data_IF_639601355437
#
_entry.id   IF_639601355437
#
_cell.length_a   1.000
_cell.length_b   1.000
_cell.length_c   1.000
_cell.angle_alpha   90.00
_cell.angle_beta   90.00
_cell.angle_gamma   90.00
#
_symmetry.space_group_name_H-M   'P 1'
#
loop_
_entity.id
_entity.type
_entity.pdbx_description
1 polymer ?
#
# COMPACT_ATOMS: atom_id res chain seq x y z
N UNK A 1 -41.45 -18.23 -32.57
CA UNK A 1 -41.45 -17.62 -31.22
C UNK A 1 -40.53 -17.03 -30.97
N UNK A 2 -40.45 -15.00 -31.32
CA UNK A 2 -39.38 -14.79 -31.31
C UNK A 2 -39.37 -14.64 -29.67
N UNK A 3 -37.71 -14.26 -29.70
CA UNK A 3 -37.18 -14.48 -27.81
C UNK A 3 -36.86 -12.88 -27.43
N UNK A 4 -38.07 -12.48 -26.93
CA UNK A 4 -38.12 -11.12 -26.37
C UNK A 4 -36.81 -10.90 -25.40
N UNK A 5 -35.84 -10.06 -26.22
CA UNK A 5 -35.02 -9.68 -25.43
C UNK A 5 -35.47 -8.79 -23.95
N UNK A 6 -35.64 -8.89 -23.01
CA UNK A 6 -35.74 -8.06 -22.04
C UNK A 6 -34.57 -6.69 -22.32
N UNK A 7 -34.76 -5.85 -22.52
CA UNK A 7 -33.49 -4.99 -21.97
C UNK A 7 -33.35 -4.75 -20.48
N UNK A 8 -31.66 -5.05 -20.34
CA UNK A 8 -31.57 -5.34 -18.36
C UNK A 8 -32.32 -3.48 -18.11
N UNK A 9 -33.16 -3.88 -16.75
CA UNK A 9 -33.30 -2.27 -16.13
C UNK A 9 -32.49 -1.60 -16.10
N UNK A 10 -32.12 0.09 -15.65
CA UNK A 10 -31.04 0.67 -15.28
C UNK A 10 -30.31 -0.38 -13.83
N UNK A 11 -31.79 -0.60 -13.04
CA UNK A 11 -30.80 -1.06 -11.59
C UNK A 11 -29.43 -2.23 -12.11
N UNK A 12 -30.50 -3.04 -12.80
CA UNK A 12 -29.66 -5.01 -12.95
C UNK A 12 -28.11 -4.32 -13.99
N UNK A 13 -28.00 -3.21 -14.44
CA UNK A 13 -26.69 -2.80 -14.89
C UNK A 13 -25.65 -2.57 -13.96
N UNK A 14 -26.19 -1.91 -12.64
CA UNK A 14 -25.32 -1.61 -11.55
C UNK A 14 -25.14 -2.36 -10.65
N UNK A 15 -25.88 -3.66 -10.72
CA UNK A 15 -25.46 -4.81 -9.94
C UNK A 15 -24.26 -5.59 -9.51
N UNK A 16 -23.54 -5.61 -10.69
CA UNK A 16 -22.07 -6.41 -11.27
C UNK A 16 -21.07 -5.12 -10.22
N UNK A 17 -21.75 -3.87 -10.60
CA UNK A 17 -20.35 -3.27 -9.55
C UNK A 17 -20.45 -2.89 -8.28
N UNK A 18 -21.36 -4.19 -7.43
CA UNK A 18 -21.63 -4.25 -5.93
C UNK A 18 -21.22 -5.75 -5.43
N UNK A 19 -21.25 -6.31 -6.49
CA UNK A 19 -20.63 -8.08 -6.27
C UNK A 19 -19.71 -8.49 -6.22
N UNK A 20 -19.14 -7.49 -6.09
CA UNK A 20 -17.39 -8.03 -5.98
C UNK A 20 -17.28 -7.24 -4.70
N UNK A 21 -17.62 -6.67 -3.80
CA UNK A 21 -17.49 -6.26 -2.55
C UNK A 21 -18.09 -7.12 -1.05
N UNK A 22 -16.93 -7.31 -0.34
CA UNK A 22 -17.20 -7.82 0.81
C UNK A 22 -17.79 -6.69 1.51
N UNK A 23 -18.87 -7.05 1.84
CA UNK A 23 -19.96 -6.16 2.75
C UNK A 23 -19.71 -5.96 3.98
N UNK A 24 -19.13 -6.93 5.00
CA UNK A 24 -18.48 -6.50 6.27
C UNK A 24 -17.42 -6.17 6.35
N UNK A 25 -16.80 -6.17 5.61
CA UNK A 25 -15.22 -5.67 5.19
C UNK A 25 -15.73 -3.82 5.16
N UNK A 26 -16.78 -3.53 4.12
CA UNK A 26 -17.52 -1.95 3.76
C UNK A 26 -17.82 -1.49 4.87
N UNK A 27 -18.65 -2.34 5.51
CA UNK A 27 -19.02 -1.72 6.65
C UNK A 27 -18.19 -1.21 8.24
N UNK A 28 -17.04 -2.14 8.73
CA UNK A 28 -15.89 -1.50 8.93
C UNK A 28 -15.31 -0.56 8.67
N UNK A 29 -15.08 -0.66 7.59
CA UNK A 29 -14.50 0.63 6.55
C UNK A 29 -15.23 2.04 6.93
N UNK A 30 -16.35 1.91 7.14
CA UNK A 30 -17.21 2.54 6.81
C UNK A 30 -17.59 3.26 8.67
N UNK A 31 -17.70 2.98 9.46
CA UNK A 31 -17.23 2.42 10.79
C UNK A 31 -16.09 3.36 10.80
N UNK A 32 -14.89 2.58 10.57
CA UNK A 32 -13.75 3.35 11.13
C UNK A 32 -13.53 4.47 10.35
N UNK A 33 -14.25 5.06 8.91
CA UNK A 33 -13.80 6.46 8.47
C UNK A 33 -15.40 7.21 9.29
N UNK A 34 -16.21 7.29 9.83
CA UNK A 34 -16.91 7.82 10.37
C UNK A 34 -16.32 8.44 11.74
N UNK A 35 -15.87 7.18 12.48
CA UNK A 35 -15.08 8.05 13.52
C UNK A 35 -14.11 8.90 13.49
N UNK A 36 -12.92 8.67 12.36
CA UNK A 36 -12.36 9.11 11.89
C UNK A 36 -12.45 10.94 11.83
N UNK A 37 -13.83 10.93 11.06
CA UNK A 37 -14.13 11.91 10.54
C UNK A 37 -14.84 12.77 12.28
N UNK A 38 -15.62 11.92 12.66
CA UNK A 38 -15.77 12.59 14.55
C UNK A 38 -15.01 12.95 15.12
N UNK A 39 -13.41 12.22 14.93
CA UNK A 39 -12.42 12.39 15.87
C UNK A 39 -11.94 13.94 15.02
N UNK A 40 -12.14 14.00 13.69
CA UNK A 40 -11.03 15.08 13.06
C UNK A 40 -12.02 16.35 13.73
N UNK A 41 -13.58 16.44 13.67
CA UNK A 41 -14.73 17.11 14.15
C UNK A 41 -14.24 17.95 15.23
N UNK A 42 -13.98 16.79 16.34
CA UNK A 42 -13.89 17.31 18.04
C UNK A 42 -12.52 18.14 18.37
N UNK A 43 -11.24 17.36 17.54
CA UNK A 43 -10.22 18.08 17.56
C UNK A 43 -10.13 19.63 16.55
N UNK A 44 -10.44 19.64 15.67
CA UNK A 44 -10.52 20.81 14.70
C UNK A 44 -11.51 21.91 15.22
N UNK A 45 -11.82 22.40 16.23
CA UNK A 45 -13.28 22.89 16.46
C UNK A 45 -12.95 24.45 16.08
N UNK A 46 -11.99 24.87 16.34
CA UNK A 46 -11.41 25.82 15.98
C UNK A 46 -10.71 26.05 14.72
N UNK A 47 -10.54 25.32 13.65
CA UNK A 47 -9.77 25.43 12.57
C UNK A 47 -11.12 24.96 11.60
N UNK A 48 -12.04 25.54 10.89
CA UNK A 48 -12.95 24.76 10.36
C UNK A 48 -12.81 24.34 8.57
N UNK A 49 -11.49 24.77 7.91
CA UNK A 49 -10.73 23.87 6.71
C UNK A 49 -10.52 22.83 7.06
N UNK A 50 -10.28 22.67 8.46
CA UNK A 50 -9.43 21.07 8.28
C UNK A 50 -10.14 19.88 8.24
N UNK A 51 -11.44 19.81 8.61
CA UNK A 51 -12.66 19.29 8.71
C UNK A 51 -13.07 18.91 7.46
N UNK A 52 -13.42 19.85 6.83
CA UNK A 52 -13.65 20.12 5.32
C UNK A 52 -12.08 19.36 4.29
N UNK A 53 -10.99 19.97 4.56
CA UNK A 53 -10.29 19.36 3.37
C UNK A 53 -10.05 18.01 3.82
N UNK A 54 -10.51 17.00 5.08
CA UNK A 54 -10.29 15.52 5.50
C UNK A 54 -11.45 15.18 4.95
N UNK A 55 -12.85 15.39 4.73
CA UNK A 55 -13.86 14.86 4.68
C UNK A 55 -13.73 14.28 3.25
N UNK A 56 -13.27 15.84 2.33
CA UNK A 56 -12.91 15.75 0.92
C UNK A 56 -12.46 14.62 0.06
N UNK A 57 -10.98 14.84 1.11
CA UNK A 57 -9.90 13.76 0.57
C UNK A 57 -10.49 12.57 0.97
N UNK A 58 -11.44 11.65 2.10
CA UNK A 58 -11.87 10.84 2.41
C UNK A 58 -12.75 10.52 0.93
N UNK A 59 -13.83 11.14 0.73
CA UNK A 59 -14.80 11.19 -0.12
C UNK A 59 -13.83 10.56 -1.87
N UNK A 60 -12.49 11.59 -2.08
CA UNK A 60 -11.84 10.87 -2.91
C UNK A 60 -11.04 9.79 -2.75
N UNK A 61 -10.50 9.10 -1.85
CA UNK A 61 -10.05 8.07 -1.17
C UNK A 61 -11.18 6.93 -1.74
N UNK A 62 -12.31 7.25 -1.04
CA UNK A 62 -13.39 6.28 -1.39
C UNK A 62 -13.93 6.02 -3.02
N UNK A 63 -13.59 7.08 -3.80
CA UNK A 63 -14.29 6.88 -5.04
C UNK A 63 -12.84 6.11 -5.76
N UNK A 64 -11.61 6.55 -5.18
CA UNK A 64 -10.29 5.82 -5.96
C UNK A 64 -10.53 4.53 -5.05
N UNK A 65 -11.01 3.86 -4.82
CA UNK A 65 -11.07 2.39 -3.95
C UNK A 65 -12.11 2.02 -4.80
N UNK A 66 -13.54 2.33 -4.90
CA UNK A 66 -14.38 2.41 -5.50
C UNK A 66 -13.63 1.98 -6.55
N UNK A 67 -13.16 2.66 -7.52
CA UNK A 67 -13.25 2.36 -9.40
C UNK A 67 -11.94 1.08 -9.21
N UNK A 68 -10.70 1.32 -7.93
CA UNK A 68 -10.04 -0.04 -7.98
C UNK A 68 -10.51 -0.81 -7.46
N UNK A 69 -11.25 -1.45 -6.67
CA UNK A 69 -11.88 -2.61 -6.68
C UNK A 69 -12.73 -3.01 -7.86
N UNK A 70 -13.00 -2.69 -8.96
CA UNK A 70 -13.46 -2.83 -10.21
C UNK A 70 -12.45 -4.01 -10.74
N UNK A 71 -11.44 -3.53 -10.69
CA UNK A 71 -9.90 -3.81 -11.61
C UNK A 71 -9.66 -4.95 -11.41
N UNK A 72 -9.41 -6.27 -12.02
CA UNK A 72 -8.71 -7.54 -11.48
C UNK A 72 -7.76 -7.22 -11.15
N UNK A 73 -6.99 -8.20 -10.23
CA UNK A 73 -6.01 -8.16 -9.62
C UNK A 73 -4.78 -8.32 -10.91
N UNK A 74 -4.74 -9.50 -11.61
CA UNK A 74 -4.20 -9.54 -12.90
C UNK A 74 -3.69 -8.02 -13.65
N UNK A 75 -4.98 -7.55 -14.02
CA UNK A 75 -4.76 -5.79 -14.33
C UNK A 75 -3.67 -5.07 -13.41
N UNK A 76 -4.06 -5.56 -12.61
CA UNK A 76 -3.64 -4.54 -11.65
C UNK A 76 -1.84 -4.93 -11.55
N UNK A 77 -1.09 -6.31 -11.76
CA UNK A 77 0.01 -6.61 -12.30
C UNK A 77 0.66 -6.24 -12.66
N UNK A 78 0.27 -5.83 -13.99
CA UNK A 78 1.21 -4.97 -15.02
C UNK A 78 1.59 -3.55 -14.91
N UNK A 79 1.07 -2.84 -13.79
CA UNK A 79 1.44 -2.08 -12.98
C UNK A 79 2.80 -2.51 -11.84
N UNK A 80 3.31 -3.37 -11.76
CA UNK A 80 3.82 -3.71 -10.71
C UNK A 80 5.13 -3.62 -10.83
N UNK A 81 6.12 -3.34 -11.60
CA UNK A 81 7.64 -3.49 -11.84
C UNK A 81 7.69 -2.00 -12.61
N UNK A 82 6.68 -1.12 -13.36
CA UNK A 82 7.07 -0.09 -13.57
C UNK A 82 6.65 1.11 -12.35
N UNK A 83 5.52 0.62 -11.40
CA UNK A 83 5.17 1.61 -10.15
C UNK A 83 6.50 0.84 -9.36
N UNK A 84 7.00 0.02 -9.04
CA UNK A 84 8.21 -0.10 -8.08
C UNK A 84 9.26 0.70 -7.94
N UNK A 85 9.68 0.33 -9.75
CA UNK A 85 10.89 0.98 -10.35
C UNK A 85 11.22 2.79 -9.89
N UNK A 86 9.69 3.23 -10.36
CA UNK A 86 9.46 4.62 -9.83
C UNK A 86 9.33 5.25 -9.13
N UNK A 87 8.66 4.48 -7.87
CA UNK A 87 8.77 4.40 -6.49
C UNK A 87 10.25 4.19 -5.98
N UNK A 88 10.95 3.63 -6.29
CA UNK A 88 12.84 3.15 -5.80
C UNK A 88 13.45 4.29 -6.66
N UNK A 89 13.05 4.35 -7.78
CA UNK A 89 14.03 6.04 -8.21
C UNK A 89 13.65 6.94 -8.16
N UNK A 90 12.39 7.46 -7.19
CA UNK A 90 11.75 8.83 -6.40
C UNK A 90 12.23 8.55 -4.81
N UNK A 91 12.80 7.63 -4.38
CA UNK A 91 13.41 7.12 -2.84
C UNK A 91 14.80 8.02 -3.25
N UNK A 92 15.61 7.38 -4.59
CA UNK A 92 16.92 7.52 -4.71
C UNK A 92 17.13 9.45 -5.14
N UNK A 93 16.18 9.64 -5.77
CA UNK A 93 15.92 11.19 -5.91
C UNK A 93 15.65 12.19 -4.86
N UNK A 94 14.81 11.52 -3.89
CA UNK A 94 14.43 12.26 -2.37
C UNK A 94 15.76 12.19 -1.58
N UNK A 95 16.77 11.16 -1.87
CA UNK A 95 17.79 10.84 -1.03
C UNK A 95 19.05 12.25 -1.68
N UNK A 96 19.15 12.72 -2.58
CA UNK A 96 19.94 13.36 -3.63
C UNK A 96 19.49 14.86 -3.61
N UNK A 97 18.18 15.04 -3.41
CA UNK A 97 17.31 16.85 -4.44
C UNK A 97 16.20 16.32 -3.31
N UNK A 98 15.88 15.88 -2.43
CA UNK A 98 14.81 15.85 -1.18
C UNK A 98 14.65 17.18 -1.01
N UNK A 99 13.18 17.70 -0.04
CA UNK A 99 13.07 18.72 0.51
C UNK A 99 12.88 18.11 1.98
N UNK A 100 14.28 18.69 3.10
CA UNK A 100 14.00 18.82 4.76
C UNK A 100 12.47 19.50 5.48
N UNK A 101 12.02 18.87 5.91
CA UNK A 101 10.76 19.20 6.57
C UNK A 101 10.62 18.64 8.30
N UNK A 102 10.97 18.99 9.05
CA UNK A 102 10.59 19.01 10.57
C UNK A 102 12.17 17.72 10.68
N UNK A 103 13.01 17.87 10.57
CA UNK A 103 14.22 17.33 10.41
C UNK A 103 14.50 15.95 9.62
N UNK A 104 13.71 15.59 8.58
CA UNK A 104 13.90 14.41 7.90
C UNK A 104 13.72 14.88 6.28
N UNK A 105 14.57 14.79 5.11
CA UNK A 105 14.40 14.38 4.01
C UNK A 105 13.71 13.70 3.09
N UNK A 106 12.14 13.93 3.20
CA UNK A 106 11.32 12.50 3.05
C UNK A 106 11.01 12.84 1.53
N UNK A 107 10.55 14.31 1.53
CA UNK A 107 9.89 14.38 0.46
C UNK A 107 10.29 15.20 -0.79
N UNK A 108 9.37 15.15 -2.47
CA UNK A 108 10.57 15.80 -3.63
C UNK A 108 9.05 16.24 -3.63
N UNK A 109 9.37 17.85 -3.96
CA UNK A 109 8.58 19.03 -4.88
C UNK A 109 8.59 18.54 -6.67
N UNK A 110 7.85 18.29 -7.31
CA UNK A 110 7.66 17.67 -8.54
C UNK A 110 6.38 18.68 -9.40
N UNK A 111 5.99 20.00 -8.77
CA UNK A 111 4.66 20.75 -8.74
C UNK A 111 3.80 20.30 -7.68
N UNK A 112 4.06 19.14 -7.45
CA UNK A 112 3.13 18.90 -5.91
C UNK A 112 4.58 17.91 -5.17
N UNK A 113 3.85 18.30 -3.49
CA UNK A 113 5.05 17.69 -2.94
C UNK A 113 4.49 16.48 -2.40
N UNK A 114 5.46 15.22 -2.94
CA UNK A 114 5.00 13.86 -3.08
C UNK A 114 5.96 13.50 -1.89
N UNK A 115 5.56 12.38 -1.23
CA UNK A 115 6.33 11.42 -0.29
C UNK A 115 6.30 9.95 -1.15
N UNK A 116 7.44 9.78 -2.15
CA UNK A 116 7.75 8.48 -2.40
C UNK A 116 7.91 7.07 -1.77
N UNK A 117 7.81 6.85 -0.70
CA UNK A 117 7.41 6.11 0.13
C UNK A 117 5.88 5.45 0.50
N UNK A 118 5.09 6.49 0.57
CA UNK A 118 3.99 6.48 0.44
C UNK A 118 3.74 5.45 -1.31
N UNK A 119 4.01 5.72 -2.05
CA UNK A 119 4.14 4.65 -3.35
C UNK A 119 4.44 3.52 -3.37
N UNK A 120 5.36 3.25 -2.35
CA UNK A 120 5.76 2.19 -1.90
C UNK A 120 5.15 1.00 -0.92
N UNK A 121 4.69 1.54 -0.47
CA UNK A 121 3.46 0.45 0.86
C UNK A 121 2.99 -0.10 -0.47
N UNK A 122 2.40 0.56 -1.64
CA UNK A 122 1.31 -0.29 -2.63
C UNK A 122 2.47 -0.93 -3.57
N UNK A 123 3.21 -0.28 -3.67
CA UNK A 123 4.06 -0.57 -5.14
C UNK A 123 4.95 -2.21 -5.01
N UNK A 124 5.49 -2.08 -3.35
CA UNK A 124 6.17 -3.54 -3.06
C UNK A 124 5.02 -4.55 -2.84
N UNK A 125 4.02 -4.64 -2.10
CA UNK A 125 3.71 -6.11 -1.86
C UNK A 125 3.16 -6.27 -3.71
N UNK A 126 2.89 -5.66 -4.34
CA UNK A 126 2.63 -5.65 -5.62
C UNK A 126 3.64 -6.12 -6.54
N UNK A 127 4.45 -5.73 -6.35
CA UNK A 127 5.51 -6.29 -7.27
C UNK A 127 6.18 -7.83 -6.59
N UNK A 128 6.60 -8.18 -5.14
CA UNK A 128 6.10 -9.35 -4.81
C UNK A 128 5.71 -10.21 -5.24
N UNK A 129 3.75 -10.08 -5.37
CA UNK A 129 2.89 -10.80 -5.58
C UNK A 129 3.23 -11.19 -7.45
N UNK A 130 3.53 -9.87 -8.02
CA UNK A 130 4.09 -10.24 -9.40
C UNK A 130 5.07 -11.00 -9.74
N UNK A 131 6.15 -11.12 -8.73
CA UNK A 131 7.85 -11.70 -8.72
C UNK A 131 7.18 -13.08 -8.55
N UNK A 132 6.15 -13.64 -7.66
CA UNK A 132 5.95 -15.17 -7.07
C UNK A 132 5.38 -15.49 -7.83
N UNK A 133 4.28 -14.59 -8.76
CA UNK A 133 3.32 -15.21 -9.43
C UNK A 133 3.68 -16.27 -10.86
N UNK A 134 4.83 -15.02 -11.60
CA UNK A 134 5.11 -15.27 -12.91
C UNK A 134 6.12 -16.55 -12.47
N UNK A 135 6.51 -17.62 -11.58
CA UNK A 135 7.24 -18.42 -11.16
C UNK A 135 6.35 -19.33 -10.34
N UNK A 136 5.04 -19.22 -10.40
CA UNK A 136 4.47 -20.46 -9.62
C UNK A 136 3.98 -21.82 -10.09
N UNK A 137 4.30 -22.69 -9.64
CA UNK A 137 4.80 -23.99 -9.23
C UNK A 137 6.18 -24.48 -9.71
N UNK A 138 6.95 -23.04 -9.69
CA UNK A 138 8.46 -23.56 -9.88
C UNK A 138 9.54 -23.08 -8.87
N UNK A 139 8.84 -22.58 -7.77
CA UNK A 139 9.96 -21.57 -6.83
C UNK A 139 10.86 -22.42 -6.10
N UNK A 140 12.21 -21.52 -6.29
CA UNK A 140 13.26 -22.07 -5.80
C UNK A 140 14.18 -21.22 -4.69
N UNK A 141 14.84 -21.65 -3.99
CA UNK A 141 15.29 -20.75 -2.81
C UNK A 141 15.86 -19.30 -3.41
N UNK A 142 16.78 -19.44 -4.87
CA UNK A 142 17.09 -17.97 -5.33
C UNK A 142 16.33 -17.40 -5.53
N UNK A 143 14.45 -17.72 -5.59
CA UNK A 143 13.63 -16.96 -5.62
C UNK A 143 13.50 -15.79 -4.55
N UNK A 144 13.44 -16.63 -3.61
CA UNK A 144 12.96 -16.07 -2.22
C UNK A 144 14.37 -15.02 -1.61
N UNK A 145 15.74 -15.52 -2.72
CA UNK A 145 16.66 -14.81 -1.76
C UNK A 145 16.54 -13.23 -2.62
N UNK A 146 16.08 -13.36 -4.11
CA UNK A 146 15.46 -12.24 -4.81
C UNK A 146 14.75 -11.21 -4.55
N UNK A 147 13.79 -11.72 -4.03
CA UNK A 147 12.55 -11.39 -3.27
C UNK A 147 12.99 -10.56 -1.96
N UNK A 148 14.08 -11.07 -1.26
CA UNK A 148 14.60 -10.08 -0.30
C UNK A 148 14.94 -9.58 -0.29
N UNK A 149 16.18 -9.30 -1.34
CA UNK A 149 16.49 -8.36 -2.40
C UNK A 149 16.20 -7.31 -2.45
N UNK A 150 14.54 -7.56 -3.54
CA UNK A 150 13.69 -6.90 -3.82
C UNK A 150 12.99 -5.79 -2.59
N UNK A 151 12.75 -6.38 -1.28
CA UNK A 151 12.30 -5.57 -0.24
C UNK A 151 13.59 -4.90 0.81
N UNK A 152 14.68 -5.61 0.56
CA UNK A 152 15.68 -4.79 1.30
C UNK A 152 16.34 -3.48 0.76
N UNK A 153 16.04 -3.26 -0.91
CA UNK A 153 16.19 -2.31 -1.64
C UNK A 153 15.68 -0.86 -1.13
N UNK A 154 14.38 -0.77 -1.27
CA UNK A 154 13.48 0.36 -0.44
C UNK A 154 13.15 0.84 1.19
N UNK A 155 13.50 -0.49 1.21
CA UNK A 155 13.68 -0.34 3.49
C UNK A 155 14.66 0.40 3.24
N UNK A 156 15.56 0.04 3.06
CA UNK A 156 17.08 0.70 3.36
C UNK A 156 17.32 1.73 3.29
N UNK A 157 16.34 2.05 1.63
CA UNK A 157 17.02 3.71 1.55
C UNK A 157 15.29 4.73 2.33
N UNK A 158 14.48 3.94 2.82
CA UNK A 158 13.37 4.56 3.48
C UNK A 158 14.09 4.69 4.80
N UNK A 159 14.78 3.55 5.50
CA UNK A 159 15.58 3.93 6.89
C UNK A 159 16.73 4.99 7.01
N UNK A 160 17.33 5.33 5.89
CA UNK A 160 18.24 6.58 5.49
C UNK A 160 17.57 7.80 5.65
N UNK A 161 16.11 8.12 5.43
CA UNK A 161 15.28 8.94 5.33
C UNK A 161 14.69 9.62 6.97
N UNK A 162 15.27 8.75 7.89
CA UNK A 162 15.06 8.31 9.17
C UNK A 162 12.94 8.13 9.19
N UNK A 163 12.76 7.44 8.72
CA UNK A 163 11.39 6.70 8.52
C UNK A 163 11.21 5.46 9.20
N UNK A 164 11.24 5.05 9.86
CA UNK A 164 11.19 4.17 11.16
C UNK A 164 9.77 3.25 10.51
N UNK A 165 9.13 4.09 10.88
CA UNK A 165 7.68 3.60 10.81
C UNK A 165 6.87 3.10 9.21
N UNK A 166 7.52 3.62 8.62
CA UNK A 166 7.17 3.53 7.34
C UNK A 166 7.79 2.52 6.58
N UNK A 167 9.47 2.06 7.27
CA UNK A 167 10.41 0.92 6.55
C UNK A 167 9.71 -0.15 7.17
N UNK A 168 9.04 -0.14 8.53
CA UNK A 168 8.48 -1.77 9.05
C UNK A 168 7.41 -1.84 8.93
N UNK A 169 6.40 -0.76 7.98
CA UNK A 169 5.38 -0.90 7.72
C UNK A 169 5.62 -1.42 5.98
N UNK A 170 6.31 -0.98 5.24
CA UNK A 170 6.22 -1.78 3.98
C UNK A 170 7.60 -3.02 4.51
N UNK A 171 8.37 -3.10 5.07
CA UNK A 171 8.94 -4.60 5.35
C UNK A 171 7.88 -5.35 5.94
N UNK A 172 6.95 -5.04 6.98
CA UNK A 172 6.39 -6.27 7.42
C UNK A 172 5.46 -6.64 5.86
N UNK A 173 4.55 -5.84 5.34
CA UNK A 173 3.83 -6.22 4.00
C UNK A 173 4.82 -6.61 3.66
N UNK A 174 6.11 -6.62 2.62
CA UNK A 174 6.88 -7.37 1.82
C UNK A 174 7.19 -8.64 2.40
N UNK A 175 7.19 -8.76 3.36
CA UNK A 175 7.62 -10.51 4.63
C UNK A 175 6.22 -11.38 4.72
N UNK A 176 5.17 -10.46 4.59
CA UNK A 176 3.75 -10.87 4.80
C UNK A 176 3.49 -11.70 3.41
N UNK A 177 3.71 -10.92 2.05
CA UNK A 177 4.04 -11.80 1.01
C UNK A 177 4.56 -13.06 0.02
N UNK A 178 6.38 -12.65 1.20
CA UNK A 178 7.03 -13.53 0.84
C UNK A 178 6.60 -14.75 1.33
N UNK A 179 6.27 -14.92 2.98
CA UNK A 179 5.53 -15.79 3.71
C UNK A 179 4.59 -16.63 2.89
N UNK A 180 3.22 -16.01 2.38
CA UNK A 180 2.20 -16.07 1.82
C UNK A 180 2.69 -17.09 0.32
N UNK A 181 3.99 -16.97 0.25
CA UNK A 181 4.42 -17.22 -1.29
C UNK A 181 4.77 -18.74 -1.15
N UNK A 182 5.11 -18.94 0.30
CA UNK A 182 6.13 -20.54 0.76
C UNK A 182 6.73 -20.34 1.64
N UNK A 183 7.19 -19.13 1.90
CA UNK A 183 8.61 -19.08 2.96
C UNK A 183 8.26 -19.70 3.83
N UNK A 184 9.07 -20.45 4.78
CA UNK A 184 8.75 -21.24 5.94
C UNK A 184 9.16 -20.23 7.23
N UNK A 185 8.18 -20.14 8.58
CA UNK A 185 8.25 -20.13 9.66
C UNK A 185 9.77 -19.97 10.25
N UNK A 186 10.10 -20.97 9.92
CA UNK A 186 11.96 -21.01 10.46
C UNK A 186 12.46 -20.03 10.06
N UNK A 187 12.67 -19.81 8.48
CA UNK A 187 13.49 -18.49 8.03
C UNK A 187 12.76 -17.21 8.32
N UNK A 188 11.77 -17.13 8.76
CA UNK A 188 11.31 -15.36 9.03
C UNK A 188 11.40 -15.43 10.71
N UNK A 189 11.76 -15.91 11.28
CA UNK A 189 11.22 -15.71 12.61
C UNK A 189 12.56 -15.51 13.50
N UNK A 190 13.98 -16.00 12.81
CA UNK A 190 15.08 -15.80 13.21
C UNK A 190 15.44 -14.27 13.40
N UNK A 191 15.71 -13.54 11.76
CA UNK A 191 15.59 -12.47 11.68
C UNK A 191 14.71 -11.87 12.33
N UNK A 192 13.38 -11.60 12.49
CA UNK A 192 12.34 -10.88 12.77
C UNK A 192 12.49 -10.19 14.26
N UNK A 193 12.72 -11.60 14.88
CA UNK A 193 13.37 -11.89 16.55
C UNK A 193 14.99 -10.90 16.71
N UNK A 194 15.43 -10.90 15.77
CA UNK A 194 16.60 -10.14 16.35
C UNK A 194 16.64 -8.91 16.41
N UNK A 195 15.52 -8.24 15.05
CA UNK A 195 15.45 -7.64 14.71
C UNK A 195 14.78 -6.77 16.00
N UNK A 196 13.86 -6.94 16.07
CA UNK A 196 13.02 -6.72 17.30
C UNK A 196 13.61 -6.40 18.80
N UNK A 197 15.02 -7.45 19.13
CA UNK A 197 15.69 -7.20 20.28
C UNK A 197 16.99 -6.08 20.10
N UNK A 198 17.26 -6.22 19.00
CA UNK A 198 17.99 -4.70 18.22
C UNK A 198 17.64 -3.84 18.87
N UNK A 199 16.15 -3.55 18.27
CA UNK A 199 15.47 -2.24 18.58
C UNK A 199 15.63 -1.82 19.89
N UNK A 200 14.78 -3.05 20.75
CA UNK A 200 15.16 -2.98 22.01
C UNK A 200 16.11 -2.20 22.58
N UNK A 201 17.24 -3.06 21.94
CA UNK A 201 18.40 -2.52 22.66
C UNK A 201 18.77 -1.27 22.45
N UNK A 202 18.26 0.05 21.24
CA UNK A 202 19.06 0.82 20.80
C UNK A 202 17.83 1.79 21.40
N UNK A 203 16.69 1.58 22.27
CA UNK A 203 16.13 2.47 22.68
C UNK A 203 16.17 2.13 24.06
N UNK A 204 16.74 1.25 25.08
CA UNK A 204 17.19 1.25 26.30
C UNK A 204 18.38 2.07 26.49
#
# INVERSE_FOLDING_TARGET
MAAVFDKPSIAQRFVPLFQGFDWPLVLVVAVLASAGLLAMYSSGYDHGSRFADHARNMLIAGSILFVVAQVPPQKLMVFAVPLYAAGVALLVAVALFGITKKGAQRWINLGIVIQPSEILKIAMPLMLAWWFQKREGQLRPLDFAAAGLLLAIPVGLIMKQPDLGTSLLVLAAGLSVIFFAGLSWKLVLPPVLLGAVGILLLVS
#
